data_IF_556153514888
#
_entry.id   IF_556153514888
#
_cell.length_a   1.000
_cell.length_b   1.000
_cell.length_c   1.000
_cell.angle_alpha   90.00
_cell.angle_beta   90.00
_cell.angle_gamma   90.00
#
_symmetry.space_group_name_H-M   'P 1'
#
loop_
_entity.id
_entity.type
_entity.pdbx_description
1 polymer ?
#
# COMPACT_ATOMS: atom_id res chain seq x y z
N UNK A 1 -1.45 23.49 21.14
CA UNK A 1 -1.43 22.18 20.80
C UNK A 1 -1.33 21.99 19.93
N UNK A 2 0.45 21.12 18.99
CA UNK A 2 0.13 20.93 17.98
C UNK A 2 -0.78 19.87 17.27
N UNK A 3 -1.70 20.65 16.12
CA UNK A 3 -2.86 19.48 14.82
C UNK A 3 -2.22 19.84 13.47
N UNK A 4 -2.60 18.27 13.41
CA UNK A 4 -2.43 17.80 11.89
C UNK A 4 -3.34 18.00 10.95
N UNK A 5 -3.51 18.10 9.84
CA UNK A 5 -4.57 18.27 9.12
C UNK A 5 -4.14 16.55 8.41
N UNK A 6 -5.46 15.93 7.79
CA UNK A 6 -5.41 14.47 7.62
C UNK A 6 -4.39 14.44 6.37
N UNK A 7 -3.95 15.03 5.84
CA UNK A 7 -3.02 15.22 4.74
C UNK A 7 -1.83 15.00 5.17
N UNK A 8 -1.26 15.98 6.13
CA UNK A 8 -0.02 16.38 6.89
C UNK A 8 0.78 14.85 7.99
N UNK A 9 -0.77 14.44 8.39
CA UNK A 9 -0.75 13.38 9.55
C UNK A 9 -0.29 12.12 8.73
N UNK A 10 -1.03 12.30 7.19
CA UNK A 10 -0.48 11.28 6.19
C UNK A 10 1.02 10.85 5.37
N UNK A 11 1.24 11.97 5.29
CA UNK A 11 2.79 12.49 4.93
C UNK A 11 3.66 11.99 6.13
N UNK A 12 3.63 12.72 7.50
CA UNK A 12 4.30 11.97 8.67
C UNK A 12 4.10 10.12 9.17
N UNK A 13 3.41 9.52 9.00
CA UNK A 13 3.01 8.55 8.65
C UNK A 13 3.49 7.34 7.31
N UNK A 14 3.62 7.98 6.35
CA UNK A 14 3.90 7.26 5.00
C UNK A 14 2.78 6.29 4.45
N UNK A 15 1.72 6.72 4.98
CA UNK A 15 0.79 6.42 4.15
C UNK A 15 -0.59 7.56 3.71
N UNK A 16 -1.45 7.08 2.63
CA UNK A 16 -2.25 7.50 2.19
C UNK A 16 -3.19 8.42 3.41
N UNK A 17 -3.96 9.84 2.41
CA UNK A 17 -4.88 10.42 3.56
C UNK A 17 -6.11 9.45 3.14
N UNK A 18 -6.34 9.12 2.81
CA UNK A 18 -7.56 8.02 3.07
C UNK A 18 -7.06 6.77 3.76
N UNK A 19 -6.67 6.00 4.16
CA UNK A 19 -6.11 5.39 5.18
C UNK A 19 -6.31 6.20 6.48
N UNK A 20 -5.50 7.37 6.38
CA UNK A 20 -5.52 8.35 8.00
C UNK A 20 -7.57 8.38 8.30
N UNK A 21 -8.12 9.04 7.37
CA UNK A 21 -9.65 9.34 7.22
C UNK A 21 -10.14 8.05 7.55
N UNK A 22 -10.10 7.07 7.12
CA UNK A 22 -10.78 5.16 7.68
C UNK A 22 -9.83 5.16 9.00
N UNK A 23 -8.94 5.22 9.35
CA UNK A 23 -8.68 5.14 10.57
C UNK A 23 -9.51 5.97 11.74
N UNK A 24 -9.85 7.45 11.36
CA UNK A 24 -10.49 8.41 11.96
C UNK A 24 -12.13 7.66 12.15
N UNK A 25 -12.58 7.81 11.23
CA UNK A 25 -14.09 7.19 10.81
C UNK A 25 -14.19 6.09 11.70
N UNK A 26 -13.07 4.66 11.21
CA UNK A 26 -12.88 3.80 12.39
C UNK A 26 -13.00 3.77 13.93
N UNK A 27 -12.52 4.83 14.72
CA UNK A 27 -12.55 5.63 15.69
C UNK A 27 -10.93 4.46 16.21
N UNK A 28 -10.13 4.28 15.25
CA UNK A 28 -8.76 4.22 15.44
C UNK A 28 -7.79 5.07 16.17
N UNK A 29 -7.71 6.09 15.11
CA UNK A 29 -7.02 7.49 15.68
C UNK A 29 -8.40 8.17 15.70
N UNK A 30 -7.70 9.19 16.70
CA UNK A 30 -8.93 10.45 17.51
C UNK A 30 -8.61 11.63 16.42
N UNK A 31 -9.22 12.08 16.00
CA UNK A 31 -9.70 13.57 15.63
C UNK A 31 -10.85 14.59 15.78
N UNK A 32 -10.82 15.51 15.86
CA UNK A 32 -11.66 16.90 16.19
C UNK A 32 -12.13 17.57 15.24
N UNK A 33 -13.22 18.01 14.82
CA UNK A 33 -13.50 18.79 14.18
C UNK A 33 -13.48 20.21 14.24
N UNK A 34 -12.82 21.52 13.41
CA UNK A 34 -12.68 22.55 13.37
C UNK A 34 -13.77 23.17 14.06
N UNK A 35 -13.93 24.56 13.77
CA UNK A 35 -14.86 25.35 13.66
C UNK A 35 -15.40 25.64 12.20
N UNK A 36 -14.52 25.06 11.25
CA UNK A 36 -15.06 24.75 9.65
C UNK A 36 -15.40 23.93 9.64
N UNK A 37 -15.62 22.50 10.05
CA UNK A 37 -15.78 21.34 10.17
C UNK A 37 -14.63 20.50 9.05
N UNK A 38 -13.45 21.05 9.72
CA UNK A 38 -12.52 20.30 8.88
C UNK A 38 -11.59 18.89 10.10
N UNK A 39 -11.48 18.09 9.53
CA UNK A 39 -10.67 16.55 10.31
C UNK A 39 -9.37 17.46 10.92
N UNK A 40 -9.27 17.07 12.37
CA UNK A 40 -7.84 17.75 12.88
C UNK A 40 -7.50 16.96 13.85
N UNK A 41 -6.49 16.03 13.91
CA UNK A 41 -5.76 14.90 14.59
C UNK A 41 -4.70 15.87 15.27
N UNK A 42 -5.01 15.47 16.27
CA UNK A 42 -4.23 16.18 17.50
C UNK A 42 -3.15 15.32 18.00
N UNK A 43 -1.84 16.39 17.96
CA UNK A 43 -0.18 15.36 17.36
C UNK A 43 0.04 14.46 18.76
N UNK A 44 -0.46 14.66 19.76
CA UNK A 44 -0.46 13.75 20.96
C UNK A 44 -0.94 12.44 20.92
N UNK A 45 -1.95 11.99 20.07
CA UNK A 45 -2.90 11.33 19.71
C UNK A 45 -2.41 10.27 18.74
N UNK A 46 -1.92 11.05 17.44
CA UNK A 46 -1.02 10.70 16.62
C UNK A 46 0.32 9.95 16.90
N UNK A 47 1.18 10.63 17.66
CA UNK A 47 2.07 9.91 18.44
C UNK A 47 2.20 8.58 18.86
N UNK A 48 0.47 9.12 19.90
CA UNK A 48 0.52 7.68 20.73
C UNK A 48 0.06 6.57 19.82
N UNK A 49 -0.69 6.75 18.55
CA UNK A 49 -1.53 5.49 18.17
C UNK A 49 0.18 5.03 16.93
N UNK A 50 1.24 5.68 16.83
CA UNK A 50 2.01 4.79 15.97
C UNK A 50 3.16 4.05 16.98
N UNK A 51 3.42 4.58 18.23
CA UNK A 51 3.92 4.03 19.41
C UNK A 51 3.24 2.64 19.62
N UNK A 52 1.78 2.77 19.73
CA UNK A 52 1.00 1.36 19.72
C UNK A 52 0.76 0.34 18.62
N UNK A 53 1.03 0.92 17.92
CA UNK A 53 1.44 0.27 15.56
C UNK A 53 2.80 -0.75 15.73
N UNK A 54 3.71 0.05 16.53
CA UNK A 54 5.01 -0.39 16.45
C UNK A 54 5.27 -2.06 17.67
N UNK A 55 3.96 -1.92 18.38
CA UNK A 55 4.36 -2.94 19.57
C UNK A 55 3.16 -4.09 19.29
N UNK A 56 2.12 -3.98 18.29
CA UNK A 56 1.48 -4.80 17.58
C UNK A 56 2.02 -5.74 16.70
N UNK A 57 3.45 -5.46 15.94
CA UNK A 57 3.46 -5.43 14.77
C UNK A 57 4.16 -7.35 15.15
N UNK A 58 3.27 -7.76 15.53
CA UNK A 58 3.34 -9.42 15.08
C UNK A 58 2.16 -10.55 14.83
N UNK A 59 1.53 -10.24 14.23
CA UNK A 59 0.37 -10.76 13.74
C UNK A 59 -0.29 -10.46 12.58
N UNK A 60 -0.24 -11.14 11.42
CA UNK A 60 -1.18 -10.78 10.25
C UNK A 60 -2.85 -11.00 10.80
N UNK A 61 -3.65 -10.26 10.15
CA UNK A 61 -4.90 -10.51 8.89
C UNK A 61 -5.26 -9.43 9.26
N UNK A 62 -6.28 -9.15 8.14
CA UNK A 62 -7.01 -8.43 7.88
C UNK A 62 -7.18 -6.84 7.28
N UNK A 63 -6.16 -5.90 7.32
CA UNK A 63 -6.64 -4.25 7.46
C UNK A 63 -6.25 -4.12 5.94
N UNK A 64 -5.85 -4.74 4.89
CA UNK A 64 -5.46 -4.45 3.93
C UNK A 64 -5.94 -4.99 2.48
N UNK A 65 -7.24 -5.47 2.78
CA UNK A 65 -8.49 -5.58 1.27
C UNK A 65 -8.89 -4.47 0.81
N UNK A 66 -8.16 -3.16 0.94
CA UNK A 66 -8.60 -1.92 0.01
C UNK A 66 -7.15 -1.09 0.31
N UNK A 67 -6.17 -1.76 -0.44
CA UNK A 67 -5.33 -0.66 -1.11
C UNK A 67 -5.82 0.32 -2.08
N UNK A 68 -5.47 1.53 -1.79
CA UNK A 68 -5.78 2.61 -3.11
C UNK A 68 -5.22 2.83 -4.60
N UNK A 69 -4.55 1.25 -4.61
CA UNK A 69 -3.59 0.92 -5.62
C UNK A 69 -4.92 0.26 -7.00
N UNK A 70 -5.37 1.88 -7.85
CA UNK A 70 -6.46 1.53 -8.50
C UNK A 70 -6.35 0.38 -9.43
N UNK A 71 -5.04 -0.10 -9.83
CA UNK A 71 -4.46 -1.34 -10.38
C UNK A 71 -4.15 -2.14 -9.53
N UNK A 72 -4.94 -2.88 -8.88
CA UNK A 72 -4.50 -4.82 -8.78
C UNK A 72 -4.96 -5.61 -9.82
N UNK A 73 -4.59 -6.03 -10.62
CA UNK A 73 -4.55 -7.31 -11.47
C UNK A 73 -4.07 -8.52 -10.55
N UNK A 74 -4.75 -8.92 -10.20
CA UNK A 74 -4.72 -10.59 -9.74
C UNK A 74 -4.64 -11.26 -10.78
N UNK A 75 -3.99 -12.59 -10.71
CA UNK A 75 -3.06 -13.72 -11.63
C UNK A 75 -2.64 -14.23 -10.97
N UNK A 76 -1.83 -15.52 -11.87
CA UNK A 76 -1.32 -16.50 -11.45
C UNK A 76 0.08 -16.30 -11.85
N UNK A 77 1.35 -16.59 -10.78
CA UNK A 77 2.39 -16.51 -11.07
C UNK A 77 2.69 -17.58 -12.16
N UNK A 78 3.59 -17.08 -13.15
CA UNK A 78 4.10 -17.67 -14.29
C UNK A 78 5.55 -18.31 -14.14
N UNK A 79 6.18 -17.43 -13.83
CA UNK A 79 7.70 -17.60 -13.90
C UNK A 79 8.39 -16.62 -12.60
N UNK A 80 9.11 -17.33 -11.65
CA UNK A 80 10.08 -16.60 -10.73
C UNK A 80 11.66 -16.72 -11.14
N UNK A 81 12.12 -16.26 -11.43
CA UNK A 81 14.10 -15.52 -11.82
C UNK A 81 14.51 -14.94 -10.26
N UNK A 82 15.62 -15.86 -10.29
CA UNK A 82 16.28 -15.16 -9.03
C UNK A 82 17.69 -15.03 -9.09
N UNK A 83 18.02 -14.07 -8.75
CA UNK A 83 19.39 -13.83 -9.23
C UNK A 83 19.99 -12.59 -8.07
N UNK A 84 21.12 -12.96 -7.30
CA UNK A 84 21.81 -11.83 -6.45
C UNK A 84 21.08 -11.88 -5.40
N UNK A 85 20.62 -10.48 -5.25
CA UNK A 85 19.36 -10.10 -4.13
C UNK A 85 18.35 -9.63 -5.10
N UNK A 86 17.94 -9.56 -6.10
CA UNK A 86 17.30 -9.46 -7.01
C UNK A 86 16.29 -10.70 -7.25
N UNK A 87 14.59 -11.05 -7.43
CA UNK A 87 13.89 -11.62 -7.80
C UNK A 87 13.08 -10.37 -9.03
N UNK A 88 12.99 -11.37 -10.44
CA UNK A 88 11.55 -11.50 -11.29
C UNK A 88 10.93 -12.00 -10.68
N UNK A 89 9.34 -11.53 -11.19
CA UNK A 89 7.95 -12.49 -10.98
C UNK A 89 7.54 -12.00 -12.07
N UNK A 90 6.65 -13.15 -12.88
CA UNK A 90 5.80 -12.70 -13.85
C UNK A 90 4.40 -13.62 -13.78
N UNK A 91 3.22 -12.66 -13.59
CA UNK A 91 2.38 -12.88 -13.52
C UNK A 91 1.17 -12.51 -14.43
N UNK A 92 0.79 -13.44 -15.09
CA UNK A 92 -0.29 -13.84 -15.75
C UNK A 92 -1.78 -13.08 -14.87
N UNK A 93 -2.41 -11.79 -15.40
CA UNK A 93 -3.46 -11.22 -14.71
C UNK A 93 -4.70 -10.97 -16.02
N UNK A 94 -5.33 -12.36 -16.33
CA UNK A 94 -5.91 -12.06 -17.44
C UNK A 94 -5.41 -12.00 -18.70
N UNK A 95 -6.09 -11.21 -19.49
CA UNK A 95 -5.33 -10.88 -20.65
C UNK A 95 -3.78 -9.81 -20.85
N UNK A 96 -3.60 -9.84 -19.51
CA UNK A 96 -2.31 -8.88 -19.53
C UNK A 96 -1.40 -9.83 -18.52
N UNK A 97 0.01 -9.54 -19.16
CA UNK A 97 1.48 -9.75 -18.78
C UNK A 97 1.40 -8.68 -17.92
N UNK A 98 1.87 -9.07 -16.33
CA UNK A 98 2.80 -8.03 -15.67
C UNK A 98 4.22 -8.59 -15.26
N UNK A 99 4.79 -7.77 -15.09
CA UNK A 99 6.14 -8.22 -14.46
C UNK A 99 6.73 -7.16 -13.47
N UNK A 100 6.96 -8.12 -12.14
CA UNK A 100 7.13 -7.05 -11.06
C UNK A 100 8.99 -7.49 -10.70
N UNK A 101 9.99 -6.53 -10.34
CA UNK A 101 11.31 -6.67 -9.91
C UNK A 101 11.04 -6.42 -8.38
N UNK A 102 11.24 -7.50 -7.60
CA UNK A 102 11.95 -7.03 -6.34
C UNK A 102 12.79 -7.72 -5.38
N UNK A 103 12.90 -7.48 -4.24
CA UNK A 103 14.32 -8.63 -3.56
C UNK A 103 13.93 -9.89 -4.02
N UNK A 104 15.19 -10.65 -3.49
CA UNK A 104 15.16 -12.15 -3.28
C UNK A 104 14.03 -12.60 -1.87
N UNK A 105 14.95 -11.99 -1.03
CA UNK A 105 14.25 -12.15 -0.02
C UNK A 105 12.72 -11.83 0.20
N UNK A 106 12.04 -11.13 -0.33
CA UNK A 106 10.74 -10.55 -0.44
C UNK A 106 9.64 -11.48 -1.37
N UNK A 107 10.25 -11.90 -2.46
CA UNK A 107 9.97 -13.05 -3.14
C UNK A 107 9.77 -14.77 -2.63
N UNK A 108 10.82 -14.64 -1.84
CA UNK A 108 10.55 -16.11 -1.13
C UNK A 108 9.88 -15.91 0.74
N UNK A 109 9.63 -14.39 1.06
CA UNK A 109 9.04 -14.36 1.98
C UNK A 109 7.53 -14.26 1.52
N UNK A 110 7.21 -14.01 0.57
CA UNK A 110 5.78 -14.38 0.00
C UNK A 110 5.42 -15.40 -0.71
N UNK A 111 6.23 -16.26 -0.64
CA UNK A 111 6.54 -17.87 -1.34
C UNK A 111 6.01 -17.76 -2.64
N UNK A 112 6.68 -16.80 -3.22
CA UNK A 112 6.35 -16.90 -4.66
C UNK A 112 7.12 -17.72 -6.00
N UNK A 113 5.95 -18.58 -6.44
CA UNK A 113 6.26 -19.92 -7.61
C UNK A 113 5.38 -20.07 -8.38
N UNK A 114 5.95 -20.36 -9.89
CA UNK A 114 4.86 -20.61 -10.44
C UNK A 114 3.71 -21.62 -10.12
N UNK A 115 2.13 -21.25 -10.62
CA UNK A 115 1.02 -21.48 -10.29
C UNK A 115 0.65 -20.76 -8.62
N UNK A 116 1.36 -19.97 -7.92
CA UNK A 116 0.85 -19.24 -6.65
C UNK A 116 -0.22 -18.22 -7.26
N UNK A 117 -1.37 -17.55 -6.84
CA UNK A 117 -2.29 -16.84 -6.54
C UNK A 117 -1.66 -15.72 -6.41
N UNK A 118 -1.53 -14.56 -7.19
CA UNK A 118 -0.99 -12.98 -7.05
C UNK A 118 -1.84 -12.36 -7.11
N UNK A 119 -1.65 -10.50 -6.21
CA UNK A 119 -2.17 -9.47 -6.63
C UNK A 119 -1.26 -8.53 -7.09
N UNK A 120 -0.67 -8.28 -8.28
CA UNK A 120 0.32 -7.42 -8.87
C UNK A 120 -0.61 -5.80 -8.23
N UNK A 121 0.24 -5.18 -7.47
CA UNK A 121 -0.36 -3.74 -6.79
C UNK A 121 0.89 -3.17 -7.51
N UNK A 122 0.22 -1.58 -8.27
CA UNK A 122 1.29 -0.98 -8.89
C UNK A 122 0.73 0.55 -7.88
N UNK A 123 1.34 0.68 -7.23
CA UNK A 123 1.44 2.09 -6.18
C UNK A 123 1.68 3.43 -7.24
N UNK A 124 0.42 3.85 -7.24
CA UNK A 124 0.27 5.11 -8.54
C UNK A 124 0.83 6.29 -7.88
N UNK A 125 1.84 6.50 -8.23
CA UNK A 125 2.35 8.09 -7.97
C UNK A 125 2.80 8.18 -9.69
N UNK A 126 2.76 7.36 -10.48
CA UNK A 126 2.73 7.73 -12.05
C UNK A 126 2.87 6.38 -13.26
N UNK A 127 1.97 7.04 -14.44
CA UNK A 127 1.95 5.66 -15.24
C UNK A 127 1.78 6.06 -16.81
N UNK A 128 2.53 6.55 -17.49
CA UNK A 128 2.62 6.65 -19.25
C UNK A 128 2.82 5.39 -19.89
N UNK A 129 2.20 5.69 -20.81
CA UNK A 129 2.79 4.42 -21.98
C UNK A 129 2.27 4.84 -22.97
N UNK A 130 3.07 5.16 -24.17
CA UNK A 130 2.74 5.59 -25.70
C UNK A 130 3.89 4.81 -26.50
N UNK A 131 3.45 4.59 -28.07
CA UNK A 131 2.96 5.21 -29.10
C UNK A 131 2.43 4.82 -30.08
N UNK A 132 1.28 5.41 -30.88
CA UNK A 132 0.77 4.99 -32.16
C UNK A 132 0.75 6.19 -33.00
N UNK A 133 1.45 6.22 -33.64
CA UNK A 133 0.94 6.01 -35.27
C UNK A 133 2.23 6.21 -35.97
N UNK A 134 2.34 5.55 -36.95
CA UNK A 134 3.08 5.81 -38.03
C UNK A 134 2.99 6.01 -39.45
N UNK A 135 1.68 7.18 -39.49
CA UNK A 135 0.65 7.58 -40.67
C UNK A 135 0.16 8.95 -40.53
#
# INVERSE_FOLDING_TARGET
MTTFRISEAAALLGVSADTVRRWVDGGRLPASRDEHGHRRVPGADLAAFVRDQARGNGASDQADRFSSARNRLRGIVTEVVRDGVMAQVEIQAGPFRVVSLMSREAADELGLEPGVVADAVVKSTNVVVEVPDQG
#
